data_IF_615548939906
#
_entry.id   IF_615548939906
#
_cell.length_a   1.000
_cell.length_b   1.000
_cell.length_c   1.000
_cell.angle_alpha   90.00
_cell.angle_beta   90.00
_cell.angle_gamma   90.00
#
_symmetry.space_group_name_H-M   'P 1'
#
loop_
_entity.id
_entity.type
_entity.pdbx_description
1 polymer ?
2 non-polymer ?
3 water ?
#
# COMPACT_ATOMS: atom_id res chain seq x y z
N UNK A 11 1.06 -7.80 -24.80
CA UNK A 11 0.36 -7.47 -23.57
C UNK A 11 1.29 -7.61 -22.37
N UNK A 12 1.05 -6.79 -21.34
CA UNK A 12 1.79 -6.86 -20.09
C UNK A 12 0.77 -6.84 -18.97
N UNK A 13 0.89 -7.78 -18.02
CA UNK A 13 -0.02 -7.86 -16.88
C UNK A 13 0.72 -7.38 -15.63
N UNK A 14 0.15 -6.40 -14.95
CA UNK A 14 0.77 -5.80 -13.77
C UNK A 14 -0.15 -6.05 -12.58
N UNK A 15 0.39 -6.69 -11.54
CA UNK A 15 -0.31 -6.87 -10.28
C UNK A 15 0.26 -5.86 -9.30
N UNK A 16 -0.60 -5.05 -8.68
CA UNK A 16 -0.10 -3.97 -7.85
C UNK A 16 -0.92 -3.81 -6.58
N UNK A 17 -0.22 -3.51 -5.49
CA UNK A 17 -0.87 -3.22 -4.21
C UNK A 17 -1.97 -2.18 -4.39
N UNK A 18 -3.06 -2.38 -3.65
CA UNK A 18 -4.25 -1.54 -3.82
C UNK A 18 -3.95 -0.05 -3.63
N UNK A 19 -3.00 0.29 -2.75
CA UNK A 19 -2.63 1.70 -2.60
C UNK A 19 -2.08 2.32 -3.89
N UNK A 20 -1.73 1.51 -4.90
CA UNK A 20 -1.19 2.02 -6.15
C UNK A 20 -2.25 2.16 -7.24
N UNK A 21 -3.53 1.93 -6.92
CA UNK A 21 -4.59 1.88 -7.92
C UNK A 21 -4.57 3.09 -8.84
N UNK A 22 -4.59 4.29 -8.26
CA UNK A 22 -4.74 5.50 -9.08
C UNK A 22 -3.47 5.79 -9.87
N UNK A 23 -2.29 5.66 -9.25
CA UNK A 23 -1.06 5.97 -9.95
C UNK A 23 -0.84 5.00 -11.11
N UNK A 24 -1.05 3.70 -10.88
CA UNK A 24 -0.82 2.73 -11.94
C UNK A 24 -1.87 2.85 -13.04
N UNK A 25 -3.12 3.16 -12.68
CA UNK A 25 -4.11 3.41 -13.73
C UNK A 25 -3.69 4.57 -14.62
N UNK A 26 -3.20 5.66 -14.03
CA UNK A 26 -2.72 6.79 -14.82
C UNK A 26 -1.56 6.37 -15.72
N UNK A 27 -0.62 5.60 -15.18
CA UNK A 27 0.54 5.23 -15.98
C UNK A 27 0.19 4.21 -17.06
N UNK A 28 -0.80 3.35 -16.81
CA UNK A 28 -1.23 2.42 -17.85
C UNK A 28 -1.79 3.18 -19.04
N UNK A 29 -2.56 4.25 -18.78
CA UNK A 29 -3.14 5.01 -19.88
C UNK A 29 -2.05 5.76 -20.65
N UNK A 30 -1.06 6.31 -19.95
CA UNK A 30 0.06 6.96 -20.62
C UNK A 30 0.81 5.97 -21.50
N UNK A 31 1.10 4.79 -20.96
CA UNK A 31 1.89 3.81 -21.69
C UNK A 31 1.15 3.33 -22.93
N UNK A 32 -0.17 3.15 -22.81
CA UNK A 32 -0.96 2.68 -23.95
C UNK A 32 -1.05 3.73 -25.05
N UNK A 33 -0.94 5.01 -24.70
CA UNK A 33 -0.88 6.05 -25.72
C UNK A 33 0.48 6.09 -26.42
N UNK A 34 1.52 5.57 -25.79
CA UNK A 34 2.90 5.69 -26.27
C UNK A 34 3.43 4.41 -26.88
N UNK A 35 2.67 3.31 -26.84
CA UNK A 35 3.14 2.00 -27.27
C UNK A 35 1.96 1.20 -27.77
N UNK A 36 2.22 0.29 -28.72
CA UNK A 36 1.20 -0.63 -29.22
C UNK A 36 1.16 -1.89 -28.35
N UNK A 37 0.95 -1.65 -27.06
CA UNK A 37 0.93 -2.69 -26.05
C UNK A 37 -0.30 -2.49 -25.19
N UNK A 38 -0.97 -3.58 -24.85
CA UNK A 38 -2.07 -3.54 -23.89
C UNK A 38 -1.52 -3.81 -22.51
N UNK A 39 -1.92 -2.99 -21.53
CA UNK A 39 -1.50 -3.13 -20.15
C UNK A 39 -2.70 -3.58 -19.33
N UNK A 40 -2.63 -4.78 -18.77
CA UNK A 40 -3.66 -5.32 -17.90
C UNK A 40 -3.24 -5.11 -16.46
N UNK A 41 -4.16 -4.63 -15.63
CA UNK A 41 -3.85 -4.33 -14.24
C UNK A 41 -4.77 -5.10 -13.30
N UNK A 42 -4.22 -5.53 -12.17
CA UNK A 42 -5.00 -6.12 -11.09
C UNK A 42 -4.51 -5.55 -9.78
N UNK A 43 -5.45 -5.11 -8.96
CA UNK A 43 -5.15 -4.50 -7.66
C UNK A 43 -5.83 -5.30 -6.55
N UNK A 44 -5.10 -5.50 -5.47
CA UNK A 44 -5.61 -6.16 -4.27
C UNK A 44 -4.55 -5.97 -3.19
N UNK A 45 -4.75 -6.57 -2.03
CA UNK A 45 -3.69 -6.58 -1.04
C UNK A 45 -2.45 -7.27 -1.58
N UNK A 46 -1.28 -6.77 -1.16
CA UNK A 46 -0.04 -7.36 -1.68
C UNK A 46 0.05 -8.86 -1.37
N UNK A 47 -0.51 -9.27 -0.23
CA UNK A 47 -0.52 -10.68 0.16
C UNK A 47 -1.30 -11.52 -0.85
N UNK A 48 -2.53 -11.12 -1.15
CA UNK A 48 -3.38 -11.84 -2.10
C UNK A 48 -2.68 -11.97 -3.43
N UNK A 49 -2.06 -10.89 -3.90
CA UNK A 49 -1.44 -10.88 -5.22
C UNK A 49 -0.25 -11.81 -5.27
N UNK A 50 0.61 -11.78 -4.24
CA UNK A 50 1.77 -12.66 -4.22
C UNK A 50 1.36 -14.12 -4.19
N UNK A 51 0.36 -14.47 -3.38
CA UNK A 51 -0.12 -15.85 -3.32
C UNK A 51 -0.70 -16.28 -4.66
N UNK A 52 -1.39 -15.38 -5.35
CA UNK A 52 -1.92 -15.72 -6.67
C UNK A 52 -0.80 -16.00 -7.67
N UNK A 53 0.26 -15.18 -7.64
CA UNK A 53 1.40 -15.42 -8.53
C UNK A 53 2.05 -16.75 -8.21
N UNK A 54 2.24 -17.04 -6.92
CA UNK A 54 2.78 -18.33 -6.50
C UNK A 54 1.97 -19.49 -7.06
N UNK A 55 0.65 -19.33 -7.14
CA UNK A 55 -0.24 -20.38 -7.65
C UNK A 55 -0.34 -20.39 -9.16
N UNK A 56 0.39 -19.53 -9.87
CA UNK A 56 0.46 -19.58 -11.32
C UNK A 56 -0.16 -18.42 -12.06
N UNK A 57 -0.66 -17.40 -11.38
CA UNK A 57 -1.27 -16.27 -12.09
C UNK A 57 -0.25 -15.61 -12.99
N UNK A 58 -0.63 -15.24 -14.22
CA UNK A 58 0.33 -14.82 -15.23
C UNK A 58 0.73 -13.34 -15.16
N UNK A 59 1.03 -12.86 -13.95
CA UNK A 59 1.55 -11.50 -13.82
C UNK A 59 2.95 -11.42 -14.39
N UNK A 60 3.18 -10.38 -15.21
CA UNK A 60 4.53 -10.07 -15.69
C UNK A 60 5.30 -9.24 -14.68
N UNK A 61 4.61 -8.38 -13.94
CA UNK A 61 5.22 -7.41 -13.03
C UNK A 61 4.39 -7.39 -11.75
N UNK A 62 5.08 -7.28 -10.62
CA UNK A 62 4.43 -7.22 -9.32
C UNK A 62 4.99 -6.02 -8.57
N UNK A 63 4.13 -5.22 -7.97
CA UNK A 63 4.54 -4.11 -7.11
C UNK A 63 3.88 -4.33 -5.77
N UNK A 64 4.70 -4.55 -4.75
CA UNK A 64 4.24 -4.83 -3.40
C UNK A 64 4.32 -3.57 -2.56
N UNK A 65 3.49 -3.50 -1.53
CA UNK A 65 3.54 -2.40 -0.57
C UNK A 65 4.50 -2.67 0.59
N UNK A 66 5.15 -3.84 0.60
CA UNK A 66 6.24 -4.08 1.53
C UNK A 66 7.29 -4.99 0.92
N UNK A 67 8.46 -5.01 1.56
CA UNK A 67 9.55 -5.89 1.17
C UNK A 67 9.18 -7.36 1.36
N UNK A 68 8.41 -7.65 2.42
CA UNK A 68 8.18 -9.04 2.81
C UNK A 68 7.50 -9.84 1.71
N UNK A 69 6.47 -9.28 1.07
CA UNK A 69 5.78 -10.07 0.05
C UNK A 69 6.58 -10.22 -1.24
N UNK A 70 7.54 -9.33 -1.50
CA UNK A 70 8.46 -9.62 -2.58
C UNK A 70 9.51 -10.65 -2.21
N UNK A 71 10.03 -10.58 -0.98
CA UNK A 71 10.91 -11.63 -0.48
C UNK A 71 10.23 -12.99 -0.55
N UNK A 72 8.92 -13.03 -0.26
CA UNK A 72 8.14 -14.26 -0.32
C UNK A 72 8.26 -14.90 -1.71
N UNK A 73 8.15 -14.09 -2.75
CA UNK A 73 8.29 -14.60 -4.12
C UNK A 73 9.73 -14.96 -4.44
N UNK A 74 10.69 -14.13 -3.99
CA UNK A 74 12.10 -14.43 -4.25
C UNK A 74 12.53 -15.75 -3.65
N UNK A 75 12.07 -16.04 -2.43
CA UNK A 75 12.41 -17.32 -1.80
C UNK A 75 11.84 -18.50 -2.58
N UNK A 76 10.74 -18.28 -3.31
CA UNK A 76 10.13 -19.31 -4.15
C UNK A 76 10.70 -19.31 -5.57
N UNK A 77 11.74 -18.49 -5.81
CA UNK A 77 12.42 -18.40 -7.11
C UNK A 77 11.58 -17.73 -8.20
N UNK A 78 10.52 -17.03 -7.83
CA UNK A 78 9.64 -16.42 -8.82
C UNK A 78 10.08 -15.03 -9.25
N UNK A 79 10.99 -14.42 -8.50
CA UNK A 79 11.66 -13.19 -8.92
C UNK A 79 13.12 -13.33 -8.51
N UNK A 80 14.01 -12.85 -9.38
CA UNK A 80 15.44 -12.85 -9.08
C UNK A 80 15.84 -11.57 -8.36
N UNK A 81 16.91 -11.68 -7.56
CA UNK A 81 17.38 -10.53 -6.79
C UNK A 81 17.72 -9.35 -7.70
N UNK A 82 18.25 -9.64 -8.89
CA UNK A 82 18.62 -8.57 -9.81
C UNK A 82 17.44 -8.03 -10.61
N UNK A 83 16.24 -8.60 -10.46
CA UNK A 83 15.06 -8.16 -11.19
C UNK A 83 14.04 -7.47 -10.28
N UNK A 84 14.50 -6.88 -9.18
CA UNK A 84 13.61 -6.11 -8.32
C UNK A 84 14.35 -4.86 -7.86
N UNK A 85 13.60 -3.80 -7.62
CA UNK A 85 14.15 -2.53 -7.17
C UNK A 85 13.17 -1.86 -6.23
N UNK A 86 13.70 -1.19 -5.21
CA UNK A 86 12.85 -0.44 -4.29
C UNK A 86 12.45 0.86 -4.98
N UNK A 87 11.14 1.01 -5.23
CA UNK A 87 10.65 2.08 -6.08
C UNK A 87 10.10 3.28 -5.31
N UNK A 88 9.19 3.05 -4.36
CA UNK A 88 8.44 4.11 -3.74
C UNK A 88 8.44 4.01 -2.21
N UNK A 89 8.26 5.16 -1.57
CA UNK A 89 8.01 5.22 -0.15
C UNK A 89 6.65 5.85 0.13
N UNK A 90 6.20 5.69 1.38
CA UNK A 90 4.92 6.22 1.82
C UNK A 90 5.04 6.51 3.31
N UNK A 91 3.97 7.05 3.88
CA UNK A 91 3.84 7.25 5.32
C UNK A 91 2.53 6.64 5.79
N UNK A 92 2.44 6.33 7.08
CA UNK A 92 1.25 5.74 7.68
C UNK A 92 0.48 6.81 8.44
N UNK A 93 -0.84 6.82 8.26
CA UNK A 93 -1.68 7.86 8.84
C UNK A 93 -2.93 7.26 9.49
N UNK A 94 -3.47 7.99 10.46
CA UNK A 94 -4.82 7.78 10.99
C UNK A 94 -5.77 8.66 10.19
N UNK A 95 -6.95 8.13 9.88
CA UNK A 95 -7.97 8.90 9.18
C UNK A 95 -9.29 8.80 9.93
N UNK A 96 -10.15 9.79 9.70
CA UNK A 96 -11.51 9.84 10.19
C UNK A 96 -12.42 10.21 9.03
N UNK A 97 -13.71 9.90 9.12
CA UNK A 97 -14.65 10.47 8.15
C UNK A 97 -14.63 11.98 8.22
N UNK A 98 -14.73 12.61 7.04
CA UNK A 98 -14.94 14.05 6.98
C UNK A 98 -16.17 14.41 7.78
N UNK A 99 -16.06 15.42 8.64
CA UNK A 99 -17.13 15.77 9.54
C UNK A 99 -17.05 15.16 10.92
N UNK A 100 -16.12 14.24 11.16
CA UNK A 100 -15.79 13.73 12.49
C UNK A 100 -14.30 13.81 12.73
N UNK A 101 -13.73 14.99 12.47
CA UNK A 101 -12.29 15.20 12.54
C UNK A 101 -11.76 15.07 13.98
N UNK A 102 -10.54 14.57 14.08
CA UNK A 102 -9.81 14.42 15.33
C UNK A 102 -8.36 14.80 15.07
N UNK A 103 -7.64 15.10 16.15
CA UNK A 103 -6.18 15.18 16.10
C UNK A 103 -5.63 14.32 17.22
N UNK A 104 -4.90 13.28 16.86
CA UNK A 104 -4.39 12.30 17.81
C UNK A 104 -2.88 12.20 17.65
N UNK A 105 -2.15 12.31 18.75
CA UNK A 105 -0.70 12.16 18.70
C UNK A 105 -0.35 10.68 18.86
N UNK A 106 0.36 10.14 17.88
CA UNK A 106 0.82 8.75 17.91
C UNK A 106 2.08 8.70 18.76
N UNK A 107 1.87 8.72 20.08
CA UNK A 107 2.92 8.77 21.07
C UNK A 107 2.51 7.85 22.20
N UNK A 108 3.51 7.20 22.82
CA UNK A 108 3.21 6.28 23.92
C UNK A 108 2.42 6.93 25.05
N UNK A 109 2.55 8.24 25.22
CA UNK A 109 1.83 8.93 26.29
C UNK A 109 0.33 8.94 26.06
N UNK A 110 -0.10 8.84 24.80
CA UNK A 110 -1.51 8.86 24.48
C UNK A 110 -2.16 7.53 24.88
N UNK A 111 -3.37 7.62 25.42
CA UNK A 111 -4.12 6.43 25.85
C UNK A 111 -5.09 6.04 24.75
N UNK A 112 -4.87 4.93 24.04
CA UNK A 112 -5.80 4.55 22.96
C UNK A 112 -7.21 4.33 23.43
N UNK A 113 -7.43 3.99 24.71
CA UNK A 113 -8.80 3.83 25.18
C UNK A 113 -9.52 5.16 25.33
N UNK A 114 -8.79 6.27 25.45
CA UNK A 114 -9.40 7.58 25.54
C UNK A 114 -9.69 8.18 24.16
N UNK A 115 -8.79 7.97 23.19
CA UNK A 115 -8.92 8.63 21.89
C UNK A 115 -9.64 7.80 20.83
N UNK A 116 -9.68 6.48 20.97
CA UNK A 116 -10.34 5.59 20.02
C UNK A 116 -11.56 5.00 20.72
N UNK A 117 -12.71 5.63 20.52
CA UNK A 117 -13.93 5.26 21.24
C UNK A 117 -14.90 4.46 20.38
N UNK A 118 -14.50 4.09 19.18
CA UNK A 118 -15.26 3.20 18.31
C UNK A 118 -14.34 2.12 17.77
N UNK A 119 -14.55 1.77 16.50
CA UNK A 119 -13.70 0.80 15.84
C UNK A 119 -12.55 1.48 15.13
N UNK A 120 -11.55 0.68 14.79
CA UNK A 120 -10.38 1.10 14.02
C UNK A 120 -10.27 0.16 12.83
N UNK A 121 -10.41 0.70 11.63
CA UNK A 121 -10.38 -0.09 10.40
C UNK A 121 -9.02 -0.04 9.72
N UNK A 122 -8.44 -1.21 9.44
CA UNK A 122 -7.20 -1.28 8.67
C UNK A 122 -7.09 -2.64 8.00
N UNK A 123 -6.01 -2.86 7.25
CA UNK A 123 -5.78 -4.18 6.69
C UNK A 123 -5.47 -5.22 7.76
N UNK A 124 -5.73 -6.48 7.42
CA UNK A 124 -5.40 -7.58 8.33
C UNK A 124 -3.97 -7.46 8.81
N UNK A 125 -3.80 -7.45 10.13
CA UNK A 125 -2.49 -7.14 10.70
C UNK A 125 -1.49 -8.25 10.54
N UNK A 126 -1.92 -9.46 10.14
CA UNK A 126 -0.99 -10.55 9.92
C UNK A 126 -0.46 -10.59 8.51
N UNK A 127 -1.20 -10.04 7.55
CA UNK A 127 -0.88 -10.31 6.15
C UNK A 127 -0.86 -9.10 5.24
N UNK A 128 -1.77 -8.15 5.41
CA UNK A 128 -1.84 -7.02 4.48
C UNK A 128 -0.78 -6.00 4.89
N UNK A 129 0.05 -5.50 3.96
CA UNK A 129 1.13 -4.56 4.37
C UNK A 129 0.67 -3.44 5.30
N UNK A 130 -0.41 -2.74 4.97
CA UNK A 130 -0.80 -1.59 5.79
C UNK A 130 -1.08 -2.04 7.22
N UNK A 131 -1.69 -3.21 7.38
CA UNK A 131 -1.96 -3.72 8.70
C UNK A 131 -0.72 -4.20 9.44
N UNK A 132 0.24 -4.78 8.71
CA UNK A 132 1.51 -5.17 9.32
C UNK A 132 2.28 -3.95 9.81
N UNK A 133 2.34 -2.89 9.01
CA UNK A 133 2.96 -1.66 9.46
C UNK A 133 2.24 -1.10 10.68
N UNK A 134 0.90 -1.13 10.65
CA UNK A 134 0.13 -0.63 11.78
C UNK A 134 0.42 -1.42 13.05
N UNK A 135 0.47 -2.76 12.94
CA UNK A 135 0.76 -3.57 14.12
C UNK A 135 2.15 -3.29 14.67
N UNK A 136 3.14 -3.08 13.80
CA UNK A 136 4.47 -2.68 14.27
C UNK A 136 4.38 -1.40 15.09
N UNK A 137 3.63 -0.42 14.59
CA UNK A 137 3.52 0.86 15.28
C UNK A 137 2.80 0.70 16.61
N UNK A 138 1.69 -0.04 16.64
CA UNK A 138 1.01 -0.25 17.91
C UNK A 138 1.91 -0.92 18.93
N UNK A 139 2.67 -1.93 18.51
CA UNK A 139 3.58 -2.61 19.43
C UNK A 139 4.64 -1.64 19.95
N UNK A 140 5.23 -0.86 19.04
CA UNK A 140 6.25 0.11 19.44
C UNK A 140 5.70 1.11 20.44
N UNK A 141 4.45 1.52 20.28
CA UNK A 141 3.82 2.51 21.15
C UNK A 141 3.31 1.92 22.45
N UNK A 142 3.32 0.60 22.61
CA UNK A 142 2.73 -0.02 23.78
C UNK A 142 1.23 -0.04 23.79
N UNK A 143 0.60 0.05 22.60
CA UNK A 143 -0.85 0.11 22.47
C UNK A 143 -1.52 -1.21 22.07
N UNK A 144 -0.75 -2.24 21.70
CA UNK A 144 -1.35 -3.38 20.98
C UNK A 144 -2.52 -4.01 21.72
N UNK A 145 -2.34 -4.33 23.00
CA UNK A 145 -3.41 -5.06 23.66
C UNK A 145 -4.65 -4.21 23.93
N UNK A 146 -4.55 -2.89 23.83
CA UNK A 146 -5.71 -2.02 23.89
C UNK A 146 -6.30 -1.73 22.51
N UNK A 147 -5.49 -1.80 21.45
CA UNK A 147 -5.96 -1.56 20.09
C UNK A 147 -6.67 -2.78 19.52
N UNK A 148 -6.09 -3.96 19.71
CA UNK A 148 -6.60 -5.15 19.03
C UNK A 148 -8.09 -5.38 19.22
N UNK A 149 -8.69 -5.21 20.40
CA UNK A 149 -10.14 -5.42 20.54
C UNK A 149 -11.01 -4.48 19.72
N UNK A 150 -10.44 -3.40 19.19
CA UNK A 150 -11.21 -2.41 18.44
C UNK A 150 -11.14 -2.62 16.92
N UNK A 151 -10.38 -3.60 16.45
CA UNK A 151 -10.06 -3.67 15.02
C UNK A 151 -11.20 -4.21 14.17
N UNK A 152 -11.34 -3.61 12.99
CA UNK A 152 -12.03 -4.22 11.86
C UNK A 152 -10.99 -4.34 10.75
N UNK A 153 -10.74 -5.57 10.31
CA UNK A 153 -9.63 -5.84 9.39
C UNK A 153 -10.14 -6.18 8.00
N UNK A 154 -9.49 -5.60 7.00
CA UNK A 154 -9.86 -5.77 5.60
C UNK A 154 -8.72 -6.41 4.83
N UNK A 155 -9.00 -6.79 3.58
CA UNK A 155 -8.01 -7.51 2.78
C UNK A 155 -7.18 -6.60 1.90
N UNK A 156 -7.46 -5.30 1.88
CA UNK A 156 -6.54 -4.32 1.30
C UNK A 156 -6.86 -2.94 1.88
N UNK A 157 -5.94 -2.02 1.68
CA UNK A 157 -6.04 -0.70 2.31
C UNK A 157 -7.20 0.09 1.75
N UNK A 158 -7.57 -0.13 0.49
CA UNK A 158 -8.66 0.64 -0.09
C UNK A 158 -10.03 0.20 0.45
N UNK A 159 -10.18 -1.08 0.81
CA UNK A 159 -11.42 -1.50 1.48
C UNK A 159 -11.55 -0.77 2.80
N UNK A 160 -10.44 -0.64 3.55
CA UNK A 160 -10.48 0.08 4.81
C UNK A 160 -10.78 1.56 4.59
N UNK A 161 -10.12 2.17 3.59
CA UNK A 161 -10.41 3.56 3.25
C UNK A 161 -11.89 3.78 3.00
N UNK A 162 -12.52 2.86 2.25
CA UNK A 162 -13.95 3.03 1.93
C UNK A 162 -14.84 2.86 3.14
N UNK A 163 -14.50 1.96 4.07
CA UNK A 163 -15.28 1.83 5.30
C UNK A 163 -15.30 3.15 6.06
N UNK A 164 -14.15 3.82 6.14
CA UNK A 164 -14.09 5.11 6.83
C UNK A 164 -14.79 6.19 6.02
N UNK A 165 -14.63 6.17 4.69
CA UNK A 165 -15.26 7.19 3.85
C UNK A 165 -16.78 7.13 3.94
N UNK A 166 -17.35 5.94 4.12
CA UNK A 166 -18.78 5.80 4.28
C UNK A 166 -19.24 6.00 5.72
N UNK A 167 -18.33 6.35 6.62
CA UNK A 167 -18.69 6.56 8.01
C UNK A 167 -19.03 5.31 8.77
N UNK A 168 -18.60 4.14 8.27
CA UNK A 168 -18.91 2.87 8.92
C UNK A 168 -17.94 2.54 10.04
N UNK A 169 -16.77 3.17 10.07
CA UNK A 169 -15.81 3.02 11.15
C UNK A 169 -15.30 4.42 11.50
N UNK A 170 -15.18 4.71 12.80
CA UNK A 170 -14.83 6.07 13.22
C UNK A 170 -13.38 6.43 12.91
N UNK A 171 -12.48 5.46 12.85
CA UNK A 171 -11.07 5.71 12.60
C UNK A 171 -10.56 4.62 11.68
N UNK A 172 -9.61 4.98 10.81
CA UNK A 172 -8.91 4.01 10.00
C UNK A 172 -7.42 4.28 10.00
N UNK A 173 -6.66 3.27 9.60
CA UNK A 173 -5.23 3.41 9.36
C UNK A 173 -4.97 3.05 7.92
N UNK A 174 -4.47 4.03 7.16
CA UNK A 174 -4.20 3.90 5.74
C UNK A 174 -2.86 4.59 5.46
N UNK A 175 -2.46 4.59 4.19
CA UNK A 175 -1.26 5.34 3.84
C UNK A 175 -1.62 6.81 3.60
N UNK A 176 -0.60 7.68 3.72
CA UNK A 176 -0.80 9.09 3.43
C UNK A 176 -1.42 9.29 2.05
N UNK A 177 -0.99 8.50 1.07
CA UNK A 177 -1.51 8.66 -0.29
C UNK A 177 -3.00 8.30 -0.37
N UNK A 178 -3.45 7.36 0.46
CA UNK A 178 -4.87 7.01 0.47
C UNK A 178 -5.70 8.15 1.04
N UNK A 179 -5.22 8.78 2.12
CA UNK A 179 -5.94 9.92 2.65
C UNK A 179 -6.05 11.03 1.63
N UNK A 180 -5.00 11.25 0.83
CA UNK A 180 -5.01 12.35 -0.12
C UNK A 180 -6.00 12.11 -1.26
N UNK A 181 -6.24 10.85 -1.62
CA UNK A 181 -7.10 10.55 -2.77
C UNK A 181 -8.59 10.65 -2.45
N UNK A 182 -8.97 10.63 -1.18
CA UNK A 182 -10.37 10.60 -0.77
C UNK A 182 -10.76 11.93 -0.14
N UNK A 183 -11.68 12.65 -0.78
CA UNK A 183 -12.25 13.85 -0.21
C UNK A 183 -13.18 13.55 0.96
N UNK A 184 -13.45 12.27 1.23
CA UNK A 184 -14.43 11.90 2.24
C UNK A 184 -13.77 11.55 3.58
N UNK A 185 -12.44 11.61 3.67
CA UNK A 185 -11.72 11.31 4.90
C UNK A 185 -10.70 12.42 5.16
N UNK A 186 -10.36 12.63 6.44
CA UNK A 186 -9.31 13.57 6.82
C UNK A 186 -8.28 12.89 7.71
N UNK A 187 -7.06 13.41 7.67
CA UNK A 187 -5.97 12.85 8.46
C UNK A 187 -6.13 13.28 9.91
N UNK A 188 -6.08 12.32 10.81
CA UNK A 188 -6.18 12.56 12.25
C UNK A 188 -4.83 12.48 12.94
N UNK A 189 -3.80 11.97 12.27
CA UNK A 189 -2.47 11.91 12.83
C UNK A 189 -1.52 11.18 11.90
N UNK A 190 -0.25 11.50 11.93
CA UNK A 190 0.77 10.84 11.13
C UNK A 190 1.67 10.05 12.07
N UNK A 191 1.83 8.76 11.78
CA UNK A 191 2.74 7.94 12.57
C UNK A 191 4.17 8.39 12.34
N UNK A 192 4.93 8.66 13.40
CA UNK A 192 6.37 8.91 13.21
C UNK A 192 7.05 7.73 12.54
N UNK A 193 8.06 8.04 11.74
CA UNK A 193 8.79 6.99 11.03
C UNK A 193 9.42 5.98 11.98
N UNK A 194 9.81 6.39 13.17
CA UNK A 194 10.49 5.45 14.04
C UNK A 194 9.55 4.48 14.75
N UNK A 195 8.24 4.52 14.46
CA UNK A 195 7.32 3.55 15.04
C UNK A 195 7.18 2.28 14.21
N UNK A 196 7.71 2.23 12.99
CA UNK A 196 7.51 1.06 12.14
C UNK A 196 8.64 0.97 11.13
N UNK A 197 8.72 -0.18 10.45
CA UNK A 197 9.69 -0.32 9.37
C UNK A 197 9.33 0.64 8.23
N UNK A 198 10.34 1.14 7.50
CA UNK A 198 10.05 2.07 6.40
C UNK A 198 9.07 1.46 5.41
N UNK A 199 8.08 2.24 4.99
CA UNK A 199 7.15 1.74 4.00
C UNK A 199 7.84 1.83 2.63
N UNK A 200 8.12 0.67 2.04
CA UNK A 200 8.88 0.56 0.81
C UNK A 200 8.07 -0.29 -0.16
N UNK A 201 7.96 0.18 -1.41
CA UNK A 201 7.30 -0.60 -2.45
C UNK A 201 8.35 -1.17 -3.39
N UNK A 202 8.67 -2.47 -3.30
CA UNK A 202 9.52 -3.08 -4.33
C UNK A 202 8.76 -3.38 -5.60
N UNK A 203 9.44 -3.13 -6.72
CA UNK A 203 8.94 -3.38 -8.06
C UNK A 203 9.70 -4.59 -8.61
N UNK A 204 8.96 -5.61 -9.04
CA UNK A 204 9.57 -6.86 -9.45
C UNK A 204 9.19 -7.31 -10.85
N UNK A 205 10.19 -7.71 -11.64
CA UNK A 205 9.97 -8.25 -12.98
C UNK A 205 9.85 -9.76 -12.87
N UNK A 206 8.62 -10.26 -12.99
CA UNK A 206 8.33 -11.67 -12.75
C UNK A 206 8.55 -12.50 -14.01
N UNK A 207 8.01 -12.04 -15.14
CA UNK A 207 8.24 -12.65 -16.44
C UNK A 207 9.18 -11.76 -17.22
N UNK A 208 10.29 -12.34 -17.68
CA UNK A 208 11.32 -11.61 -18.41
C UNK A 208 11.08 -11.75 -19.91
N UNK A 209 10.52 -10.71 -20.50
CA UNK A 209 10.32 -10.63 -21.95
C UNK A 209 10.46 -9.17 -22.36
N UNK A 210 10.46 -8.93 -23.67
CA UNK A 210 10.73 -7.60 -24.19
C UNK A 210 9.72 -6.57 -23.66
N UNK A 211 8.43 -6.88 -23.73
CA UNK A 211 7.41 -5.92 -23.33
C UNK A 211 7.42 -5.67 -21.84
N UNK A 212 7.57 -6.72 -21.04
CA UNK A 212 7.60 -6.55 -19.58
C UNK A 212 8.82 -5.76 -19.15
N UNK A 213 10.00 -6.04 -19.73
CA UNK A 213 11.19 -5.27 -19.36
C UNK A 213 11.02 -3.79 -19.68
N UNK A 214 10.38 -3.48 -20.80
CA UNK A 214 10.15 -2.09 -21.18
C UNK A 214 9.22 -1.39 -20.19
N UNK A 215 8.16 -2.07 -19.75
CA UNK A 215 7.27 -1.44 -18.78
C UNK A 215 7.93 -1.31 -17.41
N UNK A 216 8.74 -2.30 -17.03
CA UNK A 216 9.50 -2.22 -15.79
C UNK A 216 10.43 -1.01 -15.77
N UNK A 217 11.09 -0.72 -16.91
CA UNK A 217 11.93 0.48 -16.99
C UNK A 217 11.09 1.75 -17.00
N UNK A 218 9.96 1.71 -17.71
CA UNK A 218 9.05 2.86 -17.76
C UNK A 218 8.59 3.28 -16.36
N UNK A 219 8.34 2.33 -15.47
CA UNK A 219 7.92 2.67 -14.11
C UNK A 219 9.00 3.39 -13.32
N UNK A 220 10.26 3.30 -13.76
CA UNK A 220 11.37 3.99 -13.14
C UNK A 220 11.73 5.28 -13.87
N UNK A 221 10.95 5.66 -14.87
CA UNK A 221 11.34 6.75 -15.75
C UNK A 221 10.97 8.10 -15.14
N UNK A 222 11.55 9.15 -15.72
CA UNK A 222 11.23 10.51 -15.31
C UNK A 222 9.75 10.80 -15.46
N UNK A 223 9.13 10.24 -16.51
CA UNK A 223 7.71 10.41 -16.74
C UNK A 223 6.89 9.80 -15.60
N UNK A 224 7.29 8.60 -15.15
CA UNK A 224 6.57 7.93 -14.07
C UNK A 224 6.77 8.63 -12.74
N UNK A 225 7.98 9.15 -12.49
CA UNK A 225 8.24 9.91 -11.27
C UNK A 225 7.20 11.01 -11.06
N UNK A 226 6.86 11.74 -12.12
CA UNK A 226 5.90 12.83 -12.00
C UNK A 226 4.54 12.35 -11.53
N UNK A 227 4.09 11.20 -12.03
CA UNK A 227 2.79 10.67 -11.64
C UNK A 227 2.81 10.23 -10.18
N UNK A 228 3.83 9.47 -9.80
CA UNK A 228 3.91 9.00 -8.41
C UNK A 228 3.97 10.17 -7.44
N UNK A 229 4.74 11.21 -7.77
CA UNK A 229 4.84 12.35 -6.86
C UNK A 229 3.52 13.12 -6.78
N UNK A 230 2.81 13.22 -7.90
CA UNK A 230 1.48 13.82 -7.90
C UNK A 230 0.58 13.19 -6.85
N UNK A 231 0.64 11.87 -6.73
CA UNK A 231 -0.22 11.14 -5.80
C UNK A 231 0.34 11.11 -4.37
N UNK A 232 1.54 11.65 -4.16
CA UNK A 232 2.08 11.78 -2.82
C UNK A 232 3.08 10.72 -2.41
N UNK A 233 3.48 9.84 -3.32
CA UNK A 233 4.52 8.88 -3.01
C UNK A 233 5.88 9.57 -3.05
N UNK A 234 6.83 9.03 -2.29
CA UNK A 234 8.21 9.46 -2.44
C UNK A 234 8.92 8.50 -3.38
N UNK A 235 9.91 9.03 -4.09
CA UNK A 235 10.71 8.20 -4.99
C UNK A 235 11.94 7.79 -4.21
N UNK A 236 12.22 6.49 -4.18
CA UNK A 236 13.31 6.00 -3.36
C UNK A 236 14.64 6.11 -4.08
N UNK A 237 15.68 6.46 -3.32
CA UNK A 237 17.04 6.52 -3.84
C UNK A 237 17.66 5.13 -3.81
X LIG B 1 -1.78 -2.66 0.44
X LIG B 1 -1.41 -1.38 -0.65
X LIG B 1 -1.15 -2.32 2.03
X LIG B 1 -1.03 -4.08 -0.17
X LIG B 1 -3.48 -2.93 0.58
#
# INVERSE_FOLDING_TARGET
MGHHHHHHMESVTVYAAASLTNAINDLEKIYEKQNKVEVKTSYAGSSTLAKQIEAGAPADIFISADTQWMDYLQNKKLVAANDRINLLGNRLVLITPKGQSLNIKLDKATDPNKVFTGKICTGDTKSVPVGKYAKQAFTNLGWWNRIEPKLVETEDVRVALNFVARGECQVGIVYATDAAISKDVKVAGIFPENTHSPIIYPLGLIKKNSNSAKFYQFLQSNQAKAVFKKYGFSMLAPVKP
MOO MO O1 O2 O3 O4
#
